data_IF_382836491069
#
_entry.id   IF_382836491069
#
_cell.length_a   1.000
_cell.length_b   1.000
_cell.length_c   1.000
_cell.angle_alpha   90.00
_cell.angle_beta   90.00
_cell.angle_gamma   90.00
#
_symmetry.space_group_name_H-M   'P 1'
#
loop_
_entity.id
_entity.type
_entity.pdbx_description
1 polymer ?
#
# COMPACT_ATOMS: atom_id res chain seq x y z
N UNK A 1 5.94 19.43 -4.75
CA UNK A 1 4.62 18.51 -4.56
C UNK A 1 6.59 17.82 -5.22
N UNK A 2 7.03 16.55 -4.26
CA UNK A 2 7.83 15.44 -4.99
C UNK A 2 7.07 14.95 -5.80
N UNK A 3 7.35 14.82 -7.13
CA UNK A 3 6.80 13.89 -8.08
C UNK A 3 7.92 12.56 -8.14
N UNK A 4 7.44 10.90 -8.46
CA UNK A 4 8.25 10.48 -8.56
C UNK A 4 8.80 10.75 -10.84
N UNK A 5 10.16 10.76 -11.13
CA UNK A 5 10.29 11.11 -12.04
C UNK A 5 10.56 9.43 -12.88
N UNK A 6 9.42 8.92 -13.69
CA UNK A 6 9.72 7.93 -14.48
C UNK A 6 10.41 8.34 -15.51
N UNK A 7 10.50 7.14 -16.69
CA UNK A 7 10.70 7.57 -17.86
C UNK A 7 10.21 8.04 -18.92
N UNK A 8 9.97 8.60 -19.93
CA UNK A 8 9.63 9.04 -20.60
C UNK A 8 8.54 8.01 -21.06
N UNK A 9 8.64 6.48 -21.25
CA UNK A 9 7.73 5.67 -21.40
C UNK A 9 7.87 4.46 -20.15
N UNK A 10 7.59 5.01 -19.10
CA UNK A 10 7.28 3.98 -18.07
C UNK A 10 7.26 2.46 -17.89
N UNK A 11 8.82 2.40 -17.73
CA UNK A 11 8.79 0.60 -17.85
C UNK A 11 8.02 0.24 -16.47
N UNK A 12 7.30 -0.96 -16.43
CA UNK A 12 6.20 -1.71 -15.92
C UNK A 12 5.91 -2.98 -16.01
N UNK A 13 6.19 -4.45 -16.04
CA UNK A 13 5.93 -5.51 -15.93
C UNK A 13 5.06 -5.82 -14.86
N UNK A 14 3.50 -5.48 -15.26
CA UNK A 14 2.16 -5.84 -14.22
C UNK A 14 2.52 -7.32 -13.60
N UNK A 15 1.97 -7.34 -12.52
CA UNK A 15 1.82 -9.01 -11.84
C UNK A 15 0.23 -9.08 -11.53
N UNK A 16 -0.68 -9.93 -11.90
CA UNK A 16 -1.66 -10.25 -12.00
C UNK A 16 -1.96 -11.47 -11.31
N UNK A 17 -2.41 -11.32 -9.65
CA UNK A 17 -2.71 -12.96 -9.20
C UNK A 17 -4.56 -13.10 -9.06
N UNK A 18 -4.98 -13.62 -10.00
CA UNK A 18 -6.47 -14.00 -9.86
C UNK A 18 -6.64 -15.22 -8.84
N UNK A 19 -7.49 -15.20 -7.72
CA UNK A 19 -7.53 -16.46 -7.21
C UNK A 19 -9.01 -17.06 -7.02
N UNK A 20 -9.36 -18.25 -7.28
CA UNK A 20 -10.31 -19.05 -7.14
C UNK A 20 -10.85 -19.29 -5.70
N UNK A 21 -10.41 -18.33 -5.07
CA UNK A 21 -10.41 -18.93 -3.55
C UNK A 21 -11.93 -20.21 -3.40
N UNK A 22 -12.16 -21.39 -2.48
CA UNK A 22 -13.08 -22.47 -2.19
C UNK A 22 -14.35 -22.21 -2.03
N UNK A 23 -14.93 -20.53 -0.98
CA UNK A 23 -15.98 -20.37 -1.07
C UNK A 23 -16.43 -19.32 -1.97
N UNK A 24 -15.75 -19.04 -3.38
CA UNK A 24 -16.23 -18.17 -4.00
C UNK A 24 -17.97 -18.14 -4.62
N UNK A 25 -18.65 -17.11 -3.99
CA UNK A 25 -20.10 -16.91 -4.11
C UNK A 25 -19.98 -16.50 -5.60
N UNK A 26 -18.93 -15.49 -6.04
CA UNK A 26 -19.09 -15.28 -7.39
C UNK A 26 -18.73 -15.95 -8.71
N UNK A 27 -19.77 -15.91 -9.77
CA UNK A 27 -19.15 -16.65 -10.72
C UNK A 27 -17.95 -16.49 -11.42
N UNK A 28 -17.74 -17.43 -11.30
CA UNK A 28 -15.87 -17.62 -11.88
C UNK A 28 -15.32 -17.09 -13.51
N UNK A 29 -16.46 -16.68 -14.12
CA UNK A 29 -16.31 -16.11 -15.59
C UNK A 29 -15.93 -14.64 -14.78
N UNK A 30 -16.40 -13.63 -13.87
CA UNK A 30 -16.02 -12.80 -13.58
C UNK A 30 -14.51 -12.27 -13.36
N UNK A 31 -13.97 -13.62 -12.94
CA UNK A 31 -12.24 -13.34 -12.45
C UNK A 31 -11.37 -13.41 -13.69
N UNK A 32 -11.89 -14.54 -14.78
CA UNK A 32 -11.21 -14.45 -15.76
C UNK A 32 -11.31 -13.49 -16.78
N UNK A 33 -12.64 -13.04 -16.78
CA UNK A 33 -12.72 -11.93 -17.55
C UNK A 33 -11.93 -10.39 -17.06
N UNK A 34 -11.77 -10.15 -15.59
CA UNK A 34 -11.36 -9.17 -15.20
C UNK A 34 -9.68 -9.53 -14.77
N UNK A 35 -9.09 -10.32 -15.10
CA UNK A 35 -7.35 -10.63 -15.60
C UNK A 35 -7.20 -10.63 -16.98
N UNK A 36 -8.45 -11.05 -18.25
CA UNK A 36 -8.40 -10.37 -19.50
C UNK A 36 -8.31 -9.18 -19.46
N UNK A 37 -9.20 -8.65 -18.92
CA UNK A 37 -9.40 -7.06 -19.23
C UNK A 37 -8.19 -6.08 -19.08
N UNK A 38 -7.85 -6.19 -17.43
CA UNK A 38 -6.69 -5.93 -17.12
C UNK A 38 -5.24 -6.09 -18.48
N UNK A 39 -5.10 -7.48 -18.77
CA UNK A 39 -4.04 -8.05 -19.92
C UNK A 39 -4.24 -7.35 -20.80
N UNK A 40 -5.53 -7.31 -21.94
CA UNK A 40 -5.66 -6.25 -23.08
C UNK A 40 -5.56 -4.58 -22.73
N UNK A 41 -5.59 -4.19 -21.44
CA UNK A 41 -5.29 -2.43 -20.92
C UNK A 41 -4.24 -2.45 -20.71
N UNK A 42 -3.07 -3.12 -20.19
CA UNK A 42 -2.06 -3.11 -20.08
C UNK A 42 -1.09 -3.01 -21.05
N UNK A 43 -1.63 -3.55 -22.17
CA UNK A 43 -1.02 -3.97 -23.40
C UNK A 43 -1.51 -2.87 -24.16
N UNK A 44 -2.10 -2.27 -24.13
CA UNK A 44 -3.37 -0.89 -25.05
C UNK A 44 -2.01 0.51 -24.62
N UNK A 45 -1.73 0.33 -23.49
CA UNK A 45 -0.95 1.57 -22.64
C UNK A 45 0.54 0.89 -22.72
N UNK A 46 1.06 -0.14 -23.73
CA UNK A 46 2.12 -0.36 -23.59
C UNK A 46 3.22 -0.83 -22.85
N UNK A 47 2.84 -1.08 -21.87
CA UNK A 47 3.33 -1.57 -20.22
C UNK A 47 4.02 -3.26 -21.26
N UNK A 48 4.94 -3.99 -20.76
CA UNK A 48 5.53 -5.28 -20.89
C UNK A 48 4.35 -6.50 -20.62
N UNK A 49 4.40 -7.41 -20.96
CA UNK A 49 3.90 -8.29 -20.95
C UNK A 49 3.29 -8.55 -19.36
N UNK A 50 2.17 -8.45 -19.36
CA UNK A 50 1.84 -8.97 -17.43
C UNK A 50 2.21 -10.46 -17.19
N UNK A 51 2.75 -10.95 -16.30
CA UNK A 51 2.82 -12.18 -15.30
C UNK A 51 1.66 -12.24 -14.58
N UNK A 52 0.92 -13.27 -14.95
CA UNK A 52 -0.40 -13.78 -14.58
C UNK A 52 -0.72 -15.03 -14.04
N UNK A 53 -0.82 -14.95 -12.88
CA UNK A 53 -0.75 -16.12 -11.91
C UNK A 53 -1.58 -17.29 -12.28
N UNK A 54 -1.51 -18.67 -11.78
CA UNK A 54 -2.48 -19.65 -12.32
C UNK A 54 -3.50 -19.41 -10.90
N UNK A 55 -4.95 -19.28 -11.36
CA UNK A 55 -5.80 -18.93 -10.15
C UNK A 55 -6.13 -19.90 -9.44
N UNK A 56 -5.86 -21.25 -9.31
CA UNK A 56 -5.77 -22.14 -8.44
C UNK A 56 -4.42 -22.71 -7.69
N UNK A 57 -3.54 -21.82 -7.66
CA UNK A 57 -3.04 -21.87 -6.53
C UNK A 57 -2.90 -21.55 -5.41
N UNK A 58 -2.25 -22.29 -4.55
CA UNK A 58 -2.04 -22.35 -3.10
C UNK A 58 -1.45 -20.88 -2.69
N UNK A 59 -1.31 -20.95 -1.73
CA UNK A 59 -0.53 -19.76 -0.12
C UNK A 59 1.03 -20.06 -0.99
N UNK A 60 1.61 -21.30 -0.90
CA UNK A 60 2.88 -21.37 -0.93
C UNK A 60 3.45 -21.07 -2.15
N UNK A 61 3.10 -21.51 -3.19
CA UNK A 61 2.95 -21.37 -4.17
C UNK A 61 2.78 -20.01 -5.11
N UNK A 62 1.90 -19.09 -4.84
CA UNK A 62 2.17 -17.48 -4.59
C UNK A 62 2.87 -17.03 -3.97
N UNK A 63 3.47 -16.80 -2.52
CA UNK A 63 4.12 -16.52 -2.12
C UNK A 63 5.54 -16.93 -2.90
N UNK A 64 5.93 -18.37 -3.33
CA UNK A 64 7.01 -18.57 -3.80
C UNK A 64 7.28 -17.95 -5.24
N UNK A 65 6.10 -17.56 -6.18
CA UNK A 65 6.52 -17.23 -7.39
C UNK A 65 6.60 -15.42 -7.14
N UNK A 66 6.17 -14.96 -5.95
CA UNK A 66 6.62 -13.73 -5.51
C UNK A 66 7.83 -12.74 -5.28
N UNK A 67 8.20 -14.50 -4.56
CA UNK A 67 9.75 -13.88 -3.90
C UNK A 67 10.54 -14.54 -5.27
N UNK A 68 10.39 -15.72 -6.32
CA UNK A 68 11.08 -15.52 -7.49
C UNK A 68 10.84 -14.21 -8.26
N UNK A 69 9.75 -13.53 -8.07
CA UNK A 69 9.43 -11.97 -9.28
C UNK A 69 10.72 -11.15 -8.44
N UNK A 70 10.73 -11.05 -7.48
CA UNK A 70 11.46 -9.99 -6.86
C UNK A 70 12.39 -10.16 -7.10
N UNK A 71 13.77 -11.53 -7.44
CA UNK A 71 14.68 -11.43 -7.98
C UNK A 71 14.81 -11.40 -9.77
N UNK A 72 13.70 -11.18 -9.96
CA UNK A 72 13.79 -10.74 -11.77
C UNK A 72 13.94 -8.90 -11.90
N UNK A 73 14.48 -8.58 -12.76
CA UNK A 73 15.47 -7.12 -12.71
C UNK A 73 14.30 -6.05 -13.38
N UNK A 74 13.24 -7.20 -14.20
CA UNK A 74 12.36 -6.74 -15.44
C UNK A 74 11.38 -5.87 -14.30
N UNK A 75 11.19 -6.53 -13.35
CA UNK A 75 9.79 -6.39 -12.04
C UNK A 75 10.58 -5.17 -11.17
N UNK A 76 12.00 -4.95 -10.93
CA UNK A 76 12.72 -4.29 -10.09
C UNK A 76 13.60 -3.18 -10.73
N UNK A 77 14.95 -3.34 -10.48
CA UNK A 77 16.00 -2.87 -10.77
C UNK A 77 15.69 -2.24 -12.36
N UNK A 78 14.90 -2.30 -13.53
CA UNK A 78 15.06 -1.65 -14.89
C UNK A 78 13.06 -1.81 -14.72
N UNK A 79 12.31 -1.80 -13.99
CA UNK A 79 11.09 -1.03 -13.75
C UNK A 79 11.56 0.20 -12.94
N UNK A 80 10.10 1.13 -13.99
CA UNK A 80 10.23 2.61 -12.85
C UNK A 80 9.25 2.12 -11.69
N UNK A 81 8.32 1.41 -11.80
CA UNK A 81 7.33 1.32 -10.65
C UNK A 81 7.42 -0.39 -10.75
N UNK A 82 6.95 -0.70 -9.31
CA UNK A 82 6.20 -1.60 -9.31
C UNK A 82 4.31 -1.81 -9.26
N UNK A 83 3.67 -2.51 -10.40
CA UNK A 83 2.51 -2.67 -10.23
C UNK A 83 1.53 -4.50 -10.19
N UNK A 84 0.87 -4.52 -9.08
CA UNK A 84 0.44 -5.79 -8.61
C UNK A 84 -1.19 -5.82 -8.47
N UNK A 85 -1.95 -6.48 -8.82
CA UNK A 85 -3.47 -6.66 -9.01
C UNK A 85 -3.77 -7.80 -8.37
N UNK A 86 -4.29 -7.85 -7.39
CA UNK A 86 -4.92 -8.89 -6.52
C UNK A 86 -6.50 -9.04 -6.66
N UNK A 87 -6.78 -10.30 -7.54
CA UNK A 87 -8.22 -10.41 -7.83
C UNK A 87 -8.44 -11.34 -6.86
N UNK A 88 -9.88 -11.44 -5.73
CA UNK A 88 -9.94 -13.09 -4.79
C UNK A 88 -11.35 -12.29 -4.68
N UNK A 89 -12.11 -13.81 -4.37
CA UNK A 89 -13.62 -13.14 -3.88
C UNK A 89 -13.61 -13.95 -2.39
N UNK A 90 -12.73 -13.55 -1.83
CA UNK A 90 -12.63 -13.47 -0.24
C UNK A 90 -11.79 -12.60 -0.10
N UNK A 91 -12.03 -11.22 1.08
CA UNK A 91 -11.44 -10.66 2.16
C UNK A 91 -11.87 -10.51 3.64
N UNK A 92 -10.78 -10.90 4.38
CA UNK A 92 -11.92 -10.55 5.82
C UNK A 92 -10.01 -10.30 6.66
N UNK A 93 -10.34 -9.19 7.48
CA UNK A 93 -8.60 -8.92 8.37
C UNK A 93 -7.92 -8.74 7.12
N UNK A 94 -7.41 -7.93 6.47
CA UNK A 94 -6.45 -7.76 5.85
C UNK A 94 -5.63 -8.92 4.92
N UNK A 95 -6.70 -10.16 4.99
CA UNK A 95 -6.79 -11.55 4.35
C UNK A 95 -7.20 -11.44 2.87
N UNK A 96 -6.37 -12.26 2.03
CA UNK A 96 -7.47 -12.94 0.58
C UNK A 96 -7.14 -14.84 1.28
N UNK A 97 -7.82 -15.44 0.57
CA UNK A 97 -7.88 -16.74 0.14
C UNK A 97 -7.48 -17.52 -0.76
N UNK A 98 -6.48 -18.37 -0.28
CA UNK A 98 -6.44 -19.07 -1.60
C UNK A 98 -7.27 -20.68 -2.44
N UNK A 99 -7.22 -20.69 -2.98
CA UNK A 99 -7.75 -21.88 -3.90
C UNK A 99 -8.49 -23.19 -2.45
N UNK A 100 -7.54 -22.92 -1.07
CA UNK A 100 -7.80 -24.02 -0.41
C UNK A 100 -8.47 -23.30 0.84
N UNK A 101 -8.73 -22.21 0.98
CA UNK A 101 -9.19 -21.03 1.93
C UNK A 101 -8.32 -20.89 2.70
N UNK A 102 -6.77 -21.16 2.59
CA UNK A 102 -5.89 -20.31 3.64
C UNK A 102 -5.52 -19.11 3.68
N UNK A 103 -5.66 -18.48 4.61
CA UNK A 103 -5.62 -16.74 4.53
C UNK A 103 -3.78 -16.30 4.14
N UNK A 104 -4.39 -15.52 2.98
CA UNK A 104 -2.86 -14.97 2.86
C UNK A 104 -3.19 -13.34 3.17
N UNK A 105 -2.35 -12.52 3.87
CA UNK A 105 -2.11 -11.17 4.16
C UNK A 105 -1.61 -10.53 3.18
N UNK A 106 -2.54 -9.26 3.21
CA UNK A 106 -1.38 -8.10 1.82
C UNK A 106 -0.48 -7.67 2.40
N UNK A 107 -0.65 -7.79 3.67
CA UNK A 107 1.23 -7.06 4.27
C UNK A 107 2.55 -7.76 4.03
N UNK A 108 1.82 -9.33 4.03
CA UNK A 108 2.88 -10.38 3.49
C UNK A 108 3.51 -10.05 1.95
N UNK A 109 2.48 -10.15 1.02
CA UNK A 109 2.91 -9.81 -0.21
C UNK A 109 3.39 -8.21 -0.42
N UNK A 110 3.33 -7.57 0.58
CA UNK A 110 3.68 -6.11 0.40
C UNK A 110 5.38 -6.50 0.85
N UNK A 111 5.47 -6.81 2.33
CA UNK A 111 6.65 -7.38 2.84
C UNK A 111 7.33 -7.85 1.75
N UNK A 112 7.43 -8.60 0.52
CA UNK A 112 8.26 -9.02 -0.39
C UNK A 112 9.00 -7.88 -1.23
N UNK A 113 7.95 -6.88 -1.29
CA UNK A 113 8.57 -5.66 -1.96
C UNK A 113 8.66 -4.31 -1.31
N UNK A 114 9.12 -4.60 -0.34
CA UNK A 114 9.46 -3.22 0.60
C UNK A 114 11.13 -2.87 0.27
N UNK A 115 11.02 -1.69 0.60
CA UNK A 115 12.54 -1.68 0.79
C UNK A 115 13.61 -2.00 1.06
N UNK A 116 13.34 -2.65 2.34
CA UNK A 116 14.45 -3.74 2.96
C UNK A 116 14.73 -4.57 2.43
N UNK A 117 13.25 -5.23 1.35
CA UNK A 117 13.66 -6.51 1.41
C UNK A 117 13.80 -6.71 -0.41
N UNK A 118 13.65 -5.68 -1.41
CA UNK A 118 13.27 -5.47 -2.41
C UNK A 118 14.08 -4.22 -2.76
N UNK A 119 15.76 -4.14 -3.13
CA UNK A 119 16.45 -3.14 -3.17
C UNK A 119 16.32 -2.12 -4.40
N UNK A 120 16.11 -3.03 -5.59
CA UNK A 120 15.49 -2.98 -6.78
C UNK A 120 14.37 -1.99 -7.24
N UNK A 121 13.75 -2.14 -6.00
CA UNK A 121 12.06 -0.84 -5.92
C UNK A 121 12.61 0.18 -4.53
N UNK A 122 14.06 0.05 -4.18
CA UNK A 122 13.69 1.37 -3.40
C UNK A 122 13.94 2.82 -4.06
N UNK A 123 12.87 3.25 -3.43
CA UNK A 123 12.97 4.91 -3.92
C UNK A 123 11.49 4.95 -5.42
N UNK A 124 11.39 3.71 -5.63
CA UNK A 124 10.56 3.57 -6.46
C UNK A 124 8.69 3.04 -6.20
N UNK A 125 7.56 3.92 -6.96
CA UNK A 125 6.13 3.50 -6.28
C UNK A 125 5.71 2.05 -6.03
N UNK A 126 5.33 1.49 -5.18
CA UNK A 126 4.59 0.44 -5.34
C UNK A 126 2.99 0.51 -5.15
N UNK A 127 2.81 0.10 -6.36
CA UNK A 127 1.02 -0.25 -6.10
C UNK A 127 0.58 -1.30 -6.00
N UNK A 128 -0.59 -1.65 -4.93
CA UNK A 128 -1.24 -2.80 -5.22
C UNK A 128 -2.79 -2.23 -5.04
N UNK A 129 -3.09 -3.02 -6.05
CA UNK A 129 -4.53 -3.12 -6.14
C UNK A 129 -5.36 -4.31 -6.17
N UNK A 130 -6.39 -3.92 -5.17
CA UNK A 130 -7.12 -5.29 -4.75
C UNK A 130 -8.61 -5.03 -5.02
N UNK A 131 -9.19 -6.37 -5.94
CA UNK A 131 -10.64 -6.56 -6.06
C UNK A 131 -10.84 -7.54 -5.15
N UNK A 132 -11.57 -7.64 -4.20
CA UNK A 132 -11.96 -8.97 -3.34
C UNK A 132 -13.88 -8.59 -2.96
N UNK A 133 -14.33 -9.72 -2.74
CA UNK A 133 -15.59 -9.87 -2.47
C UNK A 133 -15.25 -9.85 -0.55
N UNK A 134 -16.17 -8.83 -0.03
CA UNK A 134 -15.94 -9.22 1.59
C UNK A 134 -17.29 -9.34 1.70
N UNK A 135 -16.86 -10.90 2.20
CA UNK A 135 -18.06 -11.95 2.89
C UNK A 135 -18.67 -11.23 3.73
N UNK A 136 -18.63 -10.63 5.08
CA UNK A 136 -18.75 -9.33 5.69
C UNK A 136 -20.06 -8.71 5.65
N UNK A 137 -20.10 -8.16 4.06
CA UNK A 137 -20.95 -6.96 4.11
C UNK A 137 -22.07 -7.53 3.45
N UNK A 138 -23.06 -8.23 4.39
CA UNK A 138 -24.33 -8.25 4.15
C UNK A 138 -25.12 -7.41 4.39
N UNK A 139 -25.22 -5.95 5.42
CA UNK A 139 -25.78 -5.44 5.58
C UNK A 139 -25.17 -3.57 5.47
N UNK A 140 -24.07 -3.42 4.83
CA UNK A 140 -23.63 -1.34 4.59
C UNK A 140 -22.99 -1.00 3.31
N UNK A 141 -23.71 0.14 2.62
CA UNK A 141 -23.60 0.97 1.16
C UNK A 141 -23.12 0.53 0.18
N UNK A 142 -23.05 -0.11 -0.42
CA UNK A 142 -22.11 -0.44 -1.73
C UNK A 142 -21.10 0.63 -2.37
N UNK A 143 -20.49 0.84 -2.64
CA UNK A 143 -19.73 1.85 -3.52
C UNK A 143 -18.50 2.55 -2.59
N UNK A 144 -18.06 2.50 -2.08
CA UNK A 144 -17.00 3.34 -1.52
C UNK A 144 -15.54 2.78 -2.21
N UNK A 145 -15.03 3.09 -2.91
CA UNK A 145 -13.24 3.41 -2.54
C UNK A 145 -13.12 3.61 -1.41
N UNK A 146 -12.02 2.66 -0.12
CA UNK A 146 -11.76 3.57 0.90
C UNK A 146 -10.31 4.39 0.36
N UNK A 147 -10.36 5.43 0.90
CA UNK A 147 -8.93 6.29 0.88
C UNK A 147 -8.95 6.04 2.06
N UNK A 148 -10.01 5.57 3.29
CA UNK A 148 -10.05 5.52 4.12
C UNK A 148 -11.30 4.98 4.68
N UNK A 149 -11.27 3.90 5.54
CA UNK A 149 -12.05 3.26 6.31
C UNK A 149 -11.90 1.44 6.90
N UNK A 150 -11.47 1.81 8.47
CA UNK A 150 -11.10 0.16 9.00
C UNK A 150 -10.31 -0.77 8.09
N UNK A 151 -8.99 -0.68 7.18
CA UNK A 151 -7.92 -1.22 7.65
C UNK A 151 -7.52 -1.48 8.64
N UNK A 152 -7.44 -2.69 9.50
CA UNK A 152 -7.10 -3.14 10.84
C UNK A 152 -5.20 -2.51 10.65
N UNK A 153 -4.76 -2.50 9.71
CA UNK A 153 -3.27 -1.44 9.77
C UNK A 153 -2.94 -1.29 8.02
N UNK A 154 -3.31 -0.08 7.78
CA UNK A 154 -2.06 -0.32 6.31
C UNK A 154 -0.82 -0.41 6.94
N UNK A 155 0.00 -1.01 5.54
CA UNK A 155 1.63 -1.21 5.88
C UNK A 155 2.07 -0.24 5.98
N UNK A 156 3.19 0.49 7.12
CA UNK A 156 3.15 2.16 7.10
C UNK A 156 4.55 2.30 5.99
N UNK A 157 4.30 1.45 5.54
CA UNK A 157 6.12 1.18 4.43
C UNK A 157 6.06 2.18 3.56
N UNK A 158 7.29 2.97 3.01
CA UNK A 158 7.24 4.34 2.22
C UNK A 158 7.32 3.29 1.34
N UNK A 159 6.77 4.62 0.05
CA UNK A 159 6.56 4.46 -0.90
C UNK A 159 5.49 3.27 -1.80
N UNK A 160 4.43 2.84 -1.07
CA UNK A 160 3.60 1.64 -1.08
C UNK A 160 2.31 2.64 -1.17
N UNK A 161 1.73 2.41 -2.40
CA UNK A 161 0.03 2.58 -2.60
C UNK A 161 -0.72 1.62 -2.45
N UNK A 162 -1.87 1.40 -2.02
CA UNK A 162 -2.81 0.32 -1.92
C UNK A 162 -4.09 0.94 -1.98
N UNK A 163 -4.92 0.74 -3.33
CA UNK A 163 -6.19 0.50 -3.60
C UNK A 163 -7.41 -0.82 -3.26
N UNK A 164 -8.07 -0.35 -2.80
CA UNK A 164 -9.13 -1.58 -2.40
C UNK A 164 -10.37 -1.77 -2.83
N UNK A 165 -10.89 -2.50 -3.24
CA UNK A 165 -12.73 -2.48 -4.04
C UNK A 165 -13.27 -3.61 -3.70
N UNK A 166 -14.26 -3.62 -2.23
CA UNK A 166 -14.87 -4.60 -1.86
C UNK A 166 -15.87 -4.99 -2.70
N UNK A 167 -16.55 -4.23 -3.69
CA UNK A 167 -17.38 -4.86 -4.44
C UNK A 167 -18.00 -5.82 -4.95
N UNK A 168 -18.52 -6.64 -4.16
CA UNK A 168 -18.96 -7.55 -4.85
C UNK A 168 -19.04 -8.20 -6.85
N UNK A 169 -18.20 -8.95 -7.03
CA UNK A 169 -18.04 -9.24 -8.52
C UNK A 169 -19.56 -9.59 -9.24
N UNK A 170 -20.44 -10.18 -8.39
CA UNK A 170 -21.30 -10.70 -8.63
C UNK A 170 -22.18 -10.03 -8.48
N UNK A 171 -22.71 -8.79 -7.63
CA UNK A 171 -23.62 -7.62 -7.54
C UNK A 171 -24.59 -7.56 -9.34
N UNK A 172 -25.51 -8.59 -9.21
CA UNK A 172 -26.56 -8.03 -10.42
C UNK A 172 -27.45 -6.74 -9.58
N UNK A 173 -27.45 -5.62 -9.06
CA UNK A 173 -28.43 -5.07 -8.48
C UNK A 173 -26.80 -3.97 -7.83
N UNK A 174 -26.91 -2.92 -8.61
CA UNK A 174 -26.47 -1.59 -8.39
C UNK A 174 -27.57 -0.53 -7.97
N UNK A 175 -27.54 -0.58 -6.43
CA UNK A 175 -28.27 0.82 -5.84
C UNK A 175 -27.72 1.75 -6.33
N UNK A 176 -28.26 2.83 -7.32
CA UNK A 176 -28.15 3.72 -7.94
C UNK A 176 -29.47 4.59 -7.31
N UNK A 177 -29.66 5.38 -6.33
CA UNK A 177 -30.01 6.46 -5.97
C UNK A 177 -31.56 6.24 -5.96
N UNK A 178 -32.28 6.80 -4.95
CA UNK A 178 -33.91 6.64 -4.55
C UNK A 178 -34.31 7.89 -5.92
N UNK A 179 -33.50 8.29 -6.82
CA UNK A 179 -34.42 8.84 -7.75
C UNK A 179 -34.55 8.52 -9.39
N UNK A 180 -33.66 7.68 -9.56
CA UNK A 180 -34.06 6.95 -10.94
C UNK A 180 -34.62 5.72 -11.01
N UNK A 181 -35.92 5.63 -11.56
CA UNK A 181 -36.50 4.12 -11.70
C UNK A 181 -36.20 3.23 -12.94
N UNK A 182 -34.66 3.17 -13.43
CA UNK A 182 -34.11 2.27 -14.32
C UNK A 182 -32.88 1.54 -13.73
N UNK A 183 -33.43 0.49 -13.35
CA UNK A 183 -32.40 -0.53 -13.01
C UNK A 183 -31.56 -1.04 -14.64
N UNK A 184 -30.09 -0.64 -14.13
CA UNK A 184 -29.00 -1.24 -15.41
C UNK A 184 -28.08 -2.97 -14.98
N UNK A 185 -28.60 -3.77 -15.17
CA UNK A 185 -27.80 -5.13 -14.95
C UNK A 185 -26.42 -4.93 -15.38
N UNK A 186 -25.79 -5.14 -14.50
CA UNK A 186 -24.25 -5.35 -15.40
C UNK A 186 -24.18 -6.61 -15.83
N UNK A 187 -23.08 -6.57 -17.04
CA UNK A 187 -22.71 -7.71 -17.42
C UNK A 187 -21.54 -8.64 -16.89
N UNK A 188 -21.51 -9.55 -16.36
CA UNK A 188 -20.53 -9.80 -15.14
C UNK A 188 -19.95 -10.58 -15.99
N UNK A 189 -20.01 -10.71 -17.53
CA UNK A 189 -19.42 -11.53 -18.64
C UNK A 189 -17.72 -10.66 -19.02
N UNK A 190 -18.01 -9.13 -18.85
CA UNK A 190 -16.96 -8.34 -18.67
C UNK A 190 -15.99 -8.30 -17.87
N UNK A 191 -16.53 -8.55 -16.16
CA UNK A 191 -16.10 -8.72 -15.29
C UNK A 191 -16.36 -7.98 -14.14
N UNK A 192 -15.77 -7.59 -13.15
CA UNK A 192 -16.25 -6.74 -12.34
C UNK A 192 -16.53 -5.33 -12.49
N UNK A 193 -17.07 -4.49 -12.21
CA UNK A 193 -17.41 -2.95 -12.50
C UNK A 193 -16.36 -2.19 -12.23
N UNK A 194 -15.67 -2.33 -11.21
CA UNK A 194 -14.40 -2.13 -11.07
C UNK A 194 -12.82 -2.27 -11.76
N UNK A 195 -12.96 -3.15 -12.05
CA UNK A 195 -11.68 -3.34 -12.82
C UNK A 195 -12.04 -3.14 -14.61
N UNK A 196 -13.24 -3.62 -14.77
CA UNK A 196 -13.79 -2.52 -16.01
C UNK A 196 -13.79 -0.92 -16.03
N UNK A 197 -14.07 -0.49 -15.15
CA UNK A 197 -14.09 1.01 -14.81
C UNK A 197 -12.56 1.35 -14.66
N UNK A 198 -11.97 0.97 -13.78
CA UNK A 198 -9.96 1.28 -13.55
C UNK A 198 -9.15 1.05 -15.32
N UNK A 199 -10.08 0.36 -15.67
CA UNK A 199 -9.32 0.12 -16.85
C UNK A 199 -9.48 1.06 -17.68
N UNK A 200 -10.97 1.59 -17.58
CA UNK A 200 -11.59 2.64 -18.47
C UNK A 200 -11.06 4.10 -18.41
N UNK A 201 -10.77 4.38 -17.19
CA UNK A 201 -10.10 5.74 -16.87
C UNK A 201 -9.13 5.64 -17.20
N UNK A 202 -7.74 4.43 -17.21
CA UNK A 202 -6.62 4.74 -17.11
C UNK A 202 -6.14 4.65 -18.67
N UNK A 203 -7.00 4.18 -19.34
CA UNK A 203 -6.90 4.65 -20.97
C UNK A 203 -7.03 5.71 -21.60
N UNK A 204 -8.18 6.60 -20.89
CA UNK A 204 -8.88 7.66 -21.25
C UNK A 204 -7.65 9.02 -19.98
N UNK A 205 -6.93 8.56 -19.53
CA UNK A 205 -6.82 9.25 -18.14
C UNK A 205 -5.23 8.96 -18.53
N UNK A 206 -4.18 9.34 -19.72
CA UNK A 206 -3.02 9.26 -19.69
C UNK A 206 -2.02 10.52 -19.32
N UNK A 207 -1.37 10.04 -18.56
CA UNK A 207 -0.27 11.12 -17.81
C UNK A 207 -0.92 11.88 -16.73
N UNK A 208 -1.83 11.81 -16.50
CA UNK A 208 -2.44 11.80 -15.32
C UNK A 208 -1.95 11.35 -13.87
N UNK A 209 -2.33 12.44 -12.57
CA UNK A 209 -1.53 11.58 -11.10
C UNK A 209 -2.56 10.46 -10.82
N UNK A 210 -1.78 9.21 -9.94
CA UNK A 210 -2.61 8.34 -9.55
C UNK A 210 -3.63 8.32 -9.18
N UNK A 211 -3.56 9.67 -8.11
CA UNK A 211 -4.02 10.01 -7.09
C UNK A 211 -5.79 11.01 -8.22
N UNK A 212 -5.68 11.52 -8.94
CA UNK A 212 -6.78 11.70 -9.57
C UNK A 212 -7.41 11.06 -10.10
N UNK A 213 -6.38 9.88 -11.26
CA UNK A 213 -6.71 8.85 -11.65
C UNK A 213 -8.11 7.79 -10.30
N UNK A 214 -7.65 7.61 -9.45
CA UNK A 214 -8.57 6.98 -8.30
C UNK A 214 -9.46 7.56 -7.76
N UNK A 215 -9.52 9.18 -7.94
CA UNK A 215 -10.49 10.25 -7.89
C UNK A 215 -11.85 9.66 -9.03
N UNK A 216 -11.49 9.90 -10.31
CA UNK A 216 -12.63 9.71 -11.31
C UNK A 216 -12.87 8.07 -11.02
N UNK A 217 -12.19 7.27 -11.13
CA UNK A 217 -12.71 5.69 -10.48
C UNK A 217 -13.70 6.00 -9.32
N UNK A 218 -13.36 6.74 -8.59
CA UNK A 218 -14.98 6.56 -7.83
C UNK A 218 -15.89 7.16 -7.94
N UNK A 219 -15.64 8.44 -8.64
CA UNK A 219 -16.26 9.46 -9.56
C UNK A 219 -17.50 8.83 -10.41
N UNK A 220 -16.77 7.63 -11.19
CA UNK A 220 -17.46 7.18 -12.24
C UNK A 220 -18.15 5.53 -11.38
N UNK A 221 -18.01 5.23 -10.58
CA UNK A 221 -18.59 3.89 -9.75
C UNK A 221 -19.78 4.77 -9.17
N UNK A 222 -19.73 5.79 -8.53
CA UNK A 222 -21.10 6.60 -7.95
C UNK A 222 -21.96 7.21 -8.63
N UNK A 223 -22.07 6.91 -10.45
CA UNK A 223 -22.83 7.54 -11.13
C UNK A 223 -23.33 8.72 -10.98
N UNK A 224 -22.18 9.80 -11.46
CA UNK A 224 -22.22 11.20 -12.05
C UNK A 224 -23.03 11.93 -11.27
N UNK A 225 -22.39 13.30 -10.52
CA UNK A 225 -22.88 14.32 -9.99
C UNK A 225 -22.54 15.19 -11.03
N UNK A 226 -23.05 15.96 -11.06
CA UNK A 226 -22.38 17.07 -12.08
C UNK A 226 -20.67 17.66 -12.20
N UNK A 227 -20.23 17.59 -12.64
CA UNK A 227 -19.17 17.34 -12.71
C UNK A 227 -18.32 18.61 -12.18
N UNK A 228 -18.76 20.10 -11.76
CA UNK A 228 -18.39 21.01 -11.06
C UNK A 228 -18.46 20.48 -9.73
N UNK A 229 -19.37 19.87 -9.50
CA UNK A 229 -19.63 19.73 -7.76
C UNK A 229 -18.15 18.51 -7.31
N UNK A 230 -17.94 17.41 -8.50
CA UNK A 230 -16.49 16.88 -8.01
C UNK A 230 -15.41 17.23 -8.57
N UNK A 231 -15.29 17.89 -9.06
CA UNK A 231 -13.94 19.01 -9.12
C UNK A 231 -14.04 19.93 -7.68
N UNK A 232 -14.90 20.40 -7.11
CA UNK A 232 -14.95 20.83 -6.17
C UNK A 232 -14.35 19.69 -4.84
N UNK A 233 -15.21 19.08 -5.11
CA UNK A 233 -14.42 17.37 -3.80
C UNK A 233 -13.07 17.18 -4.47
N UNK A 234 -12.89 16.96 -5.43
CA UNK A 234 -11.23 16.58 -5.59
C UNK A 234 -10.78 17.75 -5.52
N UNK A 235 -10.59 19.35 -5.50
CA UNK A 235 -9.99 19.82 -4.82
C UNK A 235 -9.78 19.99 -3.49
N UNK A 236 -11.09 19.79 -2.86
CA UNK A 236 -11.28 19.18 -0.80
C UNK A 236 -9.90 18.27 -0.83
N UNK A 237 -10.63 17.06 -1.12
CA UNK A 237 -9.38 16.18 -0.94
C UNK A 237 -8.27 16.06 -1.41
N UNK A 238 -7.45 16.74 -2.72
CA UNK A 238 -6.05 17.52 -2.99
C UNK A 238 -5.87 18.24 -1.35
N UNK A 239 -6.71 18.86 -1.24
CA UNK A 239 -6.06 19.58 0.10
C UNK A 239 -6.25 19.30 1.26
N UNK A 240 -6.76 18.15 1.88
CA UNK A 240 -7.12 17.23 2.56
C UNK A 240 -5.67 16.72 2.72
N UNK A 241 -5.53 15.47 1.72
CA UNK A 241 -4.04 15.15 1.20
C UNK A 241 -3.04 16.02 1.74
N UNK A 242 -3.18 16.88 1.50
CA UNK A 242 -1.63 18.34 1.59
C UNK A 242 -1.84 18.12 2.59
N UNK A 243 -2.68 18.55 3.41
CA UNK A 243 -2.49 19.12 5.15
C UNK A 243 -2.31 17.50 5.95
N UNK A 244 -2.52 16.43 5.51
CA UNK A 244 -2.10 15.54 5.78
C UNK A 244 -0.78 15.00 5.87
N UNK A 245 -0.10 15.43 4.52
CA UNK A 245 1.52 15.00 4.17
C UNK A 245 2.14 16.12 5.17
N UNK A 246 1.60 17.19 5.63
CA UNK A 246 2.57 18.43 6.02
C UNK A 246 2.25 17.81 7.41
N UNK A 247 1.07 17.20 8.21
CA UNK A 247 1.02 16.52 9.44
C UNK A 247 2.24 15.87 9.52
N UNK A 248 2.30 14.61 8.66
CA UNK A 248 3.09 13.24 8.65
C UNK A 248 4.54 13.91 8.56
N UNK A 249 4.82 15.15 7.98
CA UNK A 249 6.18 15.60 7.97
C UNK A 249 6.80 16.25 9.34
N UNK A 250 5.14 17.07 10.24
CA UNK A 250 5.77 17.76 11.10
C UNK A 250 6.10 16.45 12.17
N UNK A 251 5.13 15.19 12.22
CA UNK A 251 5.41 14.33 13.20
C UNK A 251 6.94 13.72 12.71
N UNK A 252 7.52 13.21 11.80
CA UNK A 252 8.68 12.78 11.63
C UNK A 252 9.59 13.40 11.97
N UNK A 253 9.83 15.30 11.96
CA UNK A 253 10.25 15.95 12.15
C UNK A 253 10.38 16.34 13.38
N UNK A 254 9.74 15.94 14.52
CA UNK A 254 9.24 15.92 15.94
C UNK A 254 10.15 14.73 16.60
N UNK A 255 10.15 13.84 16.19
CA UNK A 255 10.62 12.27 15.74
C UNK A 255 12.37 12.55 16.22
N UNK A 256 12.76 13.03 14.96
CA UNK A 256 13.74 13.61 14.72
C UNK A 256 14.60 14.00 15.71
N UNK A 257 13.81 15.10 16.08
CA UNK A 257 14.15 15.97 17.17
C UNK A 257 14.12 15.55 18.58
N UNK A 258 13.00 14.82 18.73
CA UNK A 258 12.98 13.83 19.79
C UNK A 258 14.45 13.13 20.03
N UNK A 259 14.53 11.99 18.69
CA UNK A 259 16.27 10.97 19.20
C UNK A 259 17.32 12.11 19.23
N UNK A 260 17.63 13.26 18.24
CA UNK A 260 18.40 14.33 19.15
C UNK A 260 18.79 14.67 20.20
N UNK A 261 17.47 15.22 20.78
CA UNK A 261 17.76 15.11 22.31
C UNK A 261 18.08 14.09 23.25
N UNK A 262 17.17 12.50 22.87
CA UNK A 262 17.47 11.57 23.63
C UNK A 262 19.38 11.65 23.68
N UNK A 263 19.88 11.56 22.52
CA UNK A 263 21.68 11.30 22.19
C UNK A 263 22.02 12.44 23.18
N UNK A 264 21.64 14.01 22.90
CA UNK A 264 22.35 14.79 23.81
C UNK A 264 22.03 14.41 25.36
N UNK A 265 21.05 13.58 25.90
CA UNK A 265 21.07 13.49 27.05
C UNK A 265 21.59 12.32 27.50
N UNK A 266 21.88 11.51 27.11
CA UNK A 266 22.71 10.44 27.30
C UNK A 266 24.61 10.43 27.49
N UNK A 267 24.76 11.97 26.67
CA UNK A 267 26.26 12.37 26.62
C UNK A 267 26.33 13.34 27.75
N UNK A 268 25.60 13.89 28.28
CA UNK A 268 25.51 14.84 29.32
C UNK A 268 25.19 13.68 30.51
N UNK A 269 24.79 12.02 30.59
CA UNK A 269 24.54 11.57 31.26
C UNK A 269 25.79 11.27 31.96
N UNK A 270 27.07 10.81 30.63
CA UNK A 270 28.07 10.03 30.22
C UNK A 270 28.96 10.77 31.21
N UNK A 271 29.24 12.47 30.57
CA UNK A 271 30.19 13.00 31.45
C UNK A 271 30.02 13.44 32.87
N UNK A 272 28.66 13.75 33.49
CA UNK A 272 28.45 13.25 34.71
C UNK A 272 29.28 12.00 35.60
N UNK A 273 28.62 11.20 35.00
CA UNK A 273 29.38 9.86 35.54
C UNK A 273 31.31 9.53 35.43
N UNK A 274 31.70 10.65 34.26
CA UNK A 274 32.80 10.39 34.23
C UNK A 274 33.62 11.52 35.43
N UNK A 275 33.01 12.83 35.60
CA UNK A 275 33.40 13.79 36.50
C UNK A 275 33.39 13.13 38.03
N UNK A 276 32.12 12.37 38.38
CA UNK A 276 32.02 11.76 39.35
C UNK A 276 33.14 10.44 39.54
N UNK A 277 33.88 10.12 38.30
CA UNK A 277 34.87 9.06 38.86
C UNK A 277 35.95 9.66 39.02
N UNK A 278 36.24 11.10 38.04
CA UNK A 278 37.78 11.90 38.32
C UNK A 278 37.65 12.25 39.54
N UNK A 279 36.65 12.93 40.87
CA UNK A 279 36.57 13.07 41.66
C UNK A 279 36.70 11.89 42.89
N UNK A 280 36.25 11.15 42.81
CA UNK A 280 36.68 9.42 43.26
C UNK A 280 38.06 8.81 43.54
N UNK A 281 38.84 9.05 42.01
CA UNK A 281 40.05 9.24 41.80
C UNK A 281 40.87 9.94 42.36
N UNK A 282 40.06 11.31 42.24
CA UNK A 282 41.19 12.75 43.58
C UNK A 282 40.95 12.65 44.86
N UNK A 283 40.05 11.72 45.50
CA UNK A 283 39.89 11.18 47.31
C UNK A 283 40.36 10.53 47.13
N UNK A 284 40.69 9.55 46.56
CA UNK A 284 41.88 8.46 46.53
C UNK A 284 42.97 8.90 47.13
N UNK A 285 43.31 9.74 46.04
CA UNK A 285 45.07 10.46 45.55
C UNK A 285 44.72 10.99 47.01
N UNK A 286 44.45 11.54 47.85
CA UNK A 286 44.62 12.96 48.09
C UNK A 286 44.88 11.74 49.93
N UNK A 287 43.81 10.73 50.19
CA UNK A 287 43.75 9.88 51.34
C UNK A 287 44.86 9.12 51.35
N UNK A 288 45.92 8.68 50.02
CA UNK A 288 46.86 8.15 50.18
C UNK A 288 48.68 8.64 50.41
N UNK A 289 48.37 10.29 50.14
CA UNK A 289 49.28 11.56 50.11
C UNK A 289 49.22 11.40 51.49
N UNK A 290 47.85 11.50 52.79
CA UNK A 290 47.27 11.94 53.85
C UNK A 290 48.43 10.66 54.80
N UNK A 291 48.26 9.53 54.13
CA UNK A 291 49.09 8.48 55.30
C UNK A 291 49.98 8.52 55.11
N UNK A 292 50.55 8.96 53.84
CA UNK A 292 52.64 8.95 53.47
C UNK A 292 53.39 9.59 54.03
N UNK A 293 52.52 10.99 54.69
CA UNK A 293 52.78 12.05 55.48
C UNK A 293 52.73 11.79 56.66
N UNK A 294 51.88 10.51 57.02
CA UNK A 294 51.78 10.03 58.56
C UNK A 294 53.05 9.42 59.03
N UNK A 295 53.29 8.56 57.68
CA UNK A 295 54.58 7.73 58.22
C UNK A 295 55.75 7.96 57.91
N UNK A 296 55.96 9.45 58.07
CA UNK A 296 57.62 9.80 58.06
C UNK A 296 57.56 10.72 59.31
N UNK A 297 56.66 10.91 60.03
CA UNK A 297 56.68 11.18 61.30
C UNK A 297 56.82 10.73 62.95
N UNK A 298 56.83 9.28 62.23
CA UNK A 298 57.89 8.03 63.19
C UNK A 298 58.88 7.68 62.96
#
# INVERSE_FOLDING_TARGET
METYTLSKIPSCKPIIIPIKAKDCRSDHTSIDADAKTLKDTFKQLRYAEPEVFNQDSDRDTILNQLLEIREKSEFTEDADFLLCVIISCSYMNGCFQDVNGTDISVDEVIHIFNTENCKGLRGKPKIFILQTDDLSISTHEPGKFSNRGEVTRLPTQADSLIYHCSIPSSIERFPWSDSVKQEKKWNTAQGSIFIYTFCDEIRKERGTDIHKLTFKVNASMKGTGDGKEDDIKLKQAELEMKERLEMDKKEKEGEFKLKELEMKLKELEMEERLEMEKMKIEMVKKKATLKSSRNQIF
#
